data_IF_317191594558
#
_entry.id   IF_317191594558
#
_cell.length_a   1.000
_cell.length_b   1.000
_cell.length_c   1.000
_cell.angle_alpha   90.00
_cell.angle_beta   90.00
_cell.angle_gamma   90.00
#
_symmetry.space_group_name_H-M   'P 1'
#
loop_
_entity.id
_entity.type
_entity.pdbx_description
1 polymer ?
#
# COMPACT_ATOMS: atom_id res chain seq x y z
N UNK A 1 1.27 -28.68 -6.13
CA UNK A 1 -0.04 -27.33 -6.21
C UNK A 1 0.48 -25.95 -6.36
N UNK A 2 -0.55 -24.82 -6.97
CA UNK A 2 -0.13 -23.64 -7.34
C UNK A 2 -0.41 -22.84 -6.19
N UNK A 3 -0.71 -23.50 -4.54
CA UNK A 3 -0.56 -22.66 -3.84
C UNK A 3 0.66 -22.68 -3.17
N UNK A 4 1.74 -23.70 -3.11
CA UNK A 4 3.44 -24.07 -3.10
C UNK A 4 3.80 -22.72 -3.57
N UNK A 5 3.52 -22.57 -4.91
CA UNK A 5 4.01 -22.01 -5.45
C UNK A 5 4.00 -20.43 -5.12
N UNK A 6 2.35 -19.61 -5.16
CA UNK A 6 1.85 -18.40 -4.83
C UNK A 6 2.79 -18.43 -3.49
N UNK A 7 2.69 -18.98 -2.41
CA UNK A 7 2.95 -19.38 -1.13
C UNK A 7 4.81 -19.15 -0.83
N UNK A 8 5.29 -19.41 -1.31
CA UNK A 8 6.85 -20.23 -1.91
C UNK A 8 7.38 -20.65 -0.67
N UNK A 9 6.70 -22.03 -1.04
CA UNK A 9 6.67 -23.01 0.42
C UNK A 9 8.48 -23.34 0.26
N UNK A 10 8.44 -23.66 -1.17
CA UNK A 10 9.74 -23.97 -1.07
C UNK A 10 11.46 -23.10 -0.63
N UNK A 11 10.88 -21.64 -0.55
CA UNK A 11 11.60 -21.02 -0.32
C UNK A 11 11.75 -20.72 1.23
N UNK A 12 10.20 -20.81 1.68
CA UNK A 12 10.06 -20.57 3.33
C UNK A 12 10.10 -21.89 4.24
N UNK A 13 10.42 -23.03 3.81
CA UNK A 13 11.41 -24.20 4.44
C UNK A 13 11.93 -23.38 5.26
N UNK A 14 12.29 -24.01 6.40
CA UNK A 14 13.46 -23.98 7.20
C UNK A 14 13.95 -25.14 7.52
N UNK A 15 13.41 -26.50 7.98
CA UNK A 15 13.63 -27.44 7.74
C UNK A 15 12.80 -28.54 7.08
N UNK A 16 13.78 -30.12 7.03
CA UNK A 16 12.77 -31.08 6.61
C UNK A 16 12.84 -31.07 4.90
N UNK A 17 11.29 -31.18 4.43
CA UNK A 17 10.89 -31.49 3.47
C UNK A 17 10.04 -30.72 3.33
N UNK A 18 8.99 -30.83 1.88
CA UNK A 18 7.63 -30.54 1.18
C UNK A 18 6.80 -31.94 1.51
N UNK A 19 5.46 -31.90 2.04
CA UNK A 19 4.63 -33.10 2.22
C UNK A 19 4.39 -33.80 1.17
N UNK A 20 4.76 -35.20 0.69
CA UNK A 20 4.76 -36.06 -0.24
C UNK A 20 3.87 -37.10 -0.15
N UNK A 21 3.06 -37.56 0.99
CA UNK A 21 1.86 -37.95 1.42
C UNK A 21 1.16 -37.39 2.05
N UNK A 22 -0.41 -38.15 1.88
CA UNK A 22 -1.83 -37.49 2.22
C UNK A 22 -1.67 -37.47 4.07
N UNK A 23 -0.82 -38.18 4.80
CA UNK A 23 -0.77 -38.09 5.97
C UNK A 23 0.76 -37.15 6.82
N UNK A 24 1.39 -36.57 5.69
CA UNK A 24 2.27 -35.62 5.54
C UNK A 24 2.34 -34.16 6.64
N UNK A 25 2.63 -33.55 7.09
CA UNK A 25 2.64 -32.05 7.46
C UNK A 25 3.63 -31.13 7.73
N UNK A 26 3.40 -29.86 7.05
CA UNK A 26 4.36 -29.39 7.78
C UNK A 26 3.57 -28.42 8.51
N UNK A 27 4.42 -28.08 9.99
CA UNK A 27 4.28 -27.22 10.89
C UNK A 27 5.40 -25.88 10.83
N UNK A 28 4.89 -24.54 11.14
CA UNK A 28 5.35 -23.37 11.44
C UNK A 28 6.13 -23.72 12.42
N UNK A 29 7.42 -23.13 12.19
CA UNK A 29 8.91 -23.15 12.99
C UNK A 29 8.32 -22.74 14.53
N UNK A 30 7.45 -21.90 14.49
CA UNK A 30 7.31 -21.37 15.83
C UNK A 30 6.12 -22.40 16.90
N UNK A 31 5.69 -23.16 15.92
CA UNK A 31 4.27 -24.07 16.47
C UNK A 31 5.51 -25.65 16.89
N UNK A 32 6.45 -25.39 15.95
CA UNK A 32 7.11 -26.64 16.17
C UNK A 32 7.76 -26.61 17.67
N UNK A 33 8.11 -25.41 18.00
CA UNK A 33 9.28 -24.80 18.56
C UNK A 33 8.24 -24.77 20.30
N UNK A 34 7.34 -24.41 20.21
CA UNK A 34 5.77 -24.71 21.42
C UNK A 34 5.58 -25.90 21.53
N UNK A 35 5.53 -26.82 20.43
CA UNK A 35 5.34 -27.97 20.96
C UNK A 35 6.53 -29.30 21.05
N UNK A 36 7.69 -28.66 20.93
CA UNK A 36 8.66 -28.96 20.90
C UNK A 36 9.28 -31.01 20.41
N UNK A 37 8.28 -30.21 18.53
CA UNK A 37 8.44 -30.93 17.65
C UNK A 37 9.80 -30.77 16.73
N UNK A 38 9.95 -31.78 16.12
CA UNK A 38 10.86 -31.80 15.20
C UNK A 38 11.05 -32.61 13.94
N UNK A 39 11.11 -32.32 13.04
CA UNK A 39 10.41 -33.02 11.24
C UNK A 39 11.10 -34.77 11.92
N UNK A 40 10.45 -35.30 11.19
CA UNK A 40 10.14 -36.74 11.07
C UNK A 40 9.47 -37.44 12.57
N UNK A 41 8.72 -36.56 13.05
CA UNK A 41 8.01 -36.64 14.45
C UNK A 41 6.42 -37.10 13.68
N UNK A 42 5.23 -37.50 14.82
CA UNK A 42 3.83 -37.27 14.21
C UNK A 42 3.80 -36.54 15.40
N UNK A 43 2.61 -35.84 15.19
CA UNK A 43 1.08 -34.69 15.42
C UNK A 43 0.36 -35.32 15.52
N UNK A 44 -0.02 -35.44 16.58
CA UNK A 44 -2.08 -35.84 16.72
C UNK A 44 -2.94 -34.39 16.26
N UNK A 45 -3.60 -34.40 15.38
CA UNK A 45 -4.77 -33.38 15.24
C UNK A 45 -6.01 -34.05 16.06
N UNK A 46 -6.59 -32.92 17.15
CA UNK A 46 -7.53 -33.40 17.82
C UNK A 46 -8.97 -32.21 17.37
N UNK A 47 -10.13 -32.63 16.86
CA UNK A 47 -10.76 -31.34 16.26
C UNK A 47 -12.44 -32.01 15.97
N UNK A 48 -13.25 -31.52 15.28
CA UNK A 48 -14.04 -31.97 14.63
C UNK A 48 -14.53 -32.17 13.51
N UNK A 49 -15.43 -33.09 13.00
CA UNK A 49 -15.75 -33.65 11.54
C UNK A 49 -16.77 -32.40 11.28
N UNK A 50 -17.26 -32.46 9.96
CA UNK A 50 -18.39 -32.15 9.16
C UNK A 50 -19.45 -32.12 10.22
N UNK A 51 -19.70 -33.37 10.37
CA UNK A 51 -20.72 -33.49 11.10
C UNK A 51 -20.86 -33.26 12.65
N UNK A 52 -19.85 -32.21 13.14
CA UNK A 52 -19.58 -31.97 14.35
C UNK A 52 -19.24 -32.86 15.30
N UNK A 53 -18.96 -34.32 14.85
CA UNK A 53 -18.64 -35.22 15.53
C UNK A 53 -17.02 -35.60 15.65
N UNK A 54 -16.41 -35.41 17.46
CA UNK A 54 -15.05 -35.74 17.30
C UNK A 54 -14.43 -36.31 16.47
N UNK A 55 -13.04 -35.73 16.36
CA UNK A 55 -12.25 -36.97 15.61
C UNK A 55 -10.33 -36.26 15.75
N UNK A 56 -9.65 -37.73 16.08
CA UNK A 56 -8.74 -37.39 15.73
C UNK A 56 -7.84 -38.05 14.83
N UNK A 57 -6.25 -37.76 13.81
CA UNK A 57 -6.11 -37.57 13.20
C UNK A 57 -3.94 -37.46 14.18
N UNK A 58 -3.76 -38.66 12.79
CA UNK A 58 -2.45 -38.43 13.20
C UNK A 58 -1.46 -37.90 11.82
N UNK A 59 -0.86 -36.93 11.57
CA UNK A 59 -0.04 -36.21 10.90
C UNK A 59 1.29 -36.76 11.09
N UNK A 60 2.42 -36.97 10.08
CA UNK A 60 4.35 -36.77 10.41
C UNK A 60 4.36 -35.79 9.83
N UNK A 61 4.87 -35.31 10.40
CA UNK A 61 6.24 -33.85 10.49
C UNK A 61 6.99 -33.60 9.59
N UNK A 62 6.79 -33.61 7.85
CA UNK A 62 7.35 -33.92 7.32
C UNK A 62 8.54 -32.69 6.99
N UNK A 63 8.12 -31.84 7.84
CA UNK A 63 9.16 -30.52 7.67
C UNK A 63 8.69 -29.06 8.41
N UNK A 64 9.74 -28.28 8.33
CA UNK A 64 8.86 -26.60 9.33
C UNK A 64 9.35 -25.82 8.47
N UNK A 65 8.35 -24.79 8.46
CA UNK A 65 8.29 -23.66 7.17
C UNK A 65 8.23 -22.31 8.47
N UNK A 66 8.64 -20.91 7.80
CA UNK A 66 8.29 -19.99 8.26
C UNK A 66 7.99 -18.43 7.12
N UNK A 67 7.04 -18.27 6.88
CA UNK A 67 5.95 -17.75 5.97
C UNK A 67 7.10 -15.96 6.18
N UNK A 68 7.73 -16.18 7.13
CA UNK A 68 7.92 -14.11 7.55
C UNK A 68 6.82 -13.35 7.69
N UNK A 69 5.31 -14.15 7.52
CA UNK A 69 4.33 -13.22 7.77
C UNK A 69 3.44 -12.80 8.85
N UNK A 70 4.59 -12.39 9.79
CA UNK A 70 3.81 -12.25 11.31
C UNK A 70 3.52 -13.23 12.31
N UNK A 71 2.11 -12.82 13.13
CA UNK A 71 2.11 -13.59 13.84
C UNK A 71 1.17 -14.98 13.10
N UNK A 72 0.42 -14.69 11.77
CA UNK A 72 -0.29 -15.86 11.37
C UNK A 72 0.58 -17.38 11.21
N UNK A 73 1.67 -17.35 11.48
CA UNK A 73 2.52 -18.76 11.26
C UNK A 73 2.86 -19.03 12.69
N UNK A 74 2.05 -18.49 13.60
CA UNK A 74 2.54 -19.27 15.01
C UNK A 74 1.48 -20.34 15.21
N UNK A 75 0.55 -20.71 14.66
CA UNK A 75 -0.58 -21.97 14.81
C UNK A 75 -0.70 -22.68 13.56
N UNK A 76 0.05 -22.29 12.48
CA UNK A 76 -0.28 -22.96 11.14
C UNK A 76 0.11 -23.84 11.01
N UNK A 77 -0.63 -25.06 10.39
CA UNK A 77 -0.14 -26.60 10.26
C UNK A 77 -0.61 -26.99 8.97
N UNK A 78 -0.13 -27.14 7.66
CA UNK A 78 -0.61 -27.42 6.41
C UNK A 78 -0.16 -28.72 5.78
N UNK A 79 -1.58 -29.36 5.35
CA UNK A 79 -1.67 -30.32 5.11
C UNK A 79 -1.71 -31.05 3.72
N UNK A 80 -1.82 -32.20 3.24
CA UNK A 80 -2.53 -32.44 1.74
C UNK A 80 -3.94 -32.22 1.97
N UNK A 81 -4.98 -31.82 0.82
CA UNK A 81 -6.00 -32.20 1.10
C UNK A 81 -6.62 -33.05 1.37
N UNK A 82 -6.06 -34.36 0.74
CA UNK A 82 -6.84 -35.95 0.75
C UNK A 82 -6.79 -36.63 2.60
N UNK A 83 -5.44 -35.52 2.96
CA UNK A 83 -5.90 -36.03 4.51
C UNK A 83 -6.50 -35.03 5.41
N UNK A 84 -6.73 -33.97 4.99
CA UNK A 84 -7.35 -32.97 5.66
C UNK A 84 -8.90 -34.11 5.42
N UNK A 85 -9.24 -33.92 4.37
CA UNK A 85 -10.75 -34.59 3.94
C UNK A 85 -11.23 -35.67 5.26
N UNK A 86 -9.57 -36.58 5.21
CA UNK A 86 -10.18 -37.84 5.81
C UNK A 86 -10.15 -38.06 7.43
N UNK A 87 -9.13 -36.44 7.17
CA UNK A 87 -9.40 -36.07 8.92
C UNK A 87 -10.44 -35.56 9.68
N UNK A 88 -11.29 -34.88 9.19
CA UNK A 88 -12.29 -34.03 8.96
C UNK A 88 -13.77 -34.71 8.44
N UNK A 89 -13.73 -36.06 8.10
CA UNK A 89 -14.62 -37.02 7.21
C UNK A 89 -15.54 -35.61 6.59
N UNK A 90 -14.84 -35.39 5.53
CA UNK A 90 -14.97 -34.51 4.55
C UNK A 90 -15.01 -34.69 3.02
N UNK A 91 -15.89 -35.74 2.98
CA UNK A 91 -15.55 -36.70 1.45
C UNK A 91 -16.35 -35.80 0.15
N UNK A 92 -15.24 -34.97 -0.68
CA UNK A 92 -16.01 -34.44 -2.02
C UNK A 92 -16.28 -32.50 -1.34
N UNK A 93 -15.80 -32.50 -0.12
CA UNK A 93 -16.11 -31.12 0.64
C UNK A 93 -14.77 -30.42 0.74
N UNK A 94 -15.36 -28.96 1.09
CA UNK A 94 -14.06 -28.22 0.87
C UNK A 94 -14.68 -27.02 2.23
N UNK A 95 -13.90 -26.60 3.16
CA UNK A 95 -14.54 -25.16 3.96
C UNK A 95 -14.28 -24.05 3.44
N UNK A 96 -13.79 -23.77 2.51
CA UNK A 96 -13.07 -22.47 2.14
C UNK A 96 -12.16 -22.71 0.44
N UNK A 97 -12.89 -22.23 -1.02
CA UNK A 97 -11.91 -22.34 -1.77
C UNK A 97 -11.64 -20.71 -2.15
N UNK A 98 -10.43 -20.60 -2.14
CA UNK A 98 -9.37 -19.91 -2.62
C UNK A 98 -9.66 -19.73 -3.57
N UNK A 99 -9.72 -17.93 -4.35
CA UNK A 99 -9.34 -17.65 -5.56
C UNK A 99 -8.19 -16.56 -5.35
N UNK A 100 -7.77 -16.57 -6.90
CA UNK A 100 -6.55 -15.89 -6.52
C UNK A 100 -6.83 -15.22 -8.18
N UNK A 101 -6.36 -13.89 -7.91
CA UNK A 101 -6.12 -13.12 -9.39
C UNK A 101 -4.82 -13.05 -10.38
N UNK A 102 -5.12 -12.25 -11.35
CA UNK A 102 -3.63 -12.59 -12.03
C UNK A 102 -2.80 -12.02 -11.31
N UNK A 103 -3.16 -10.50 -11.14
CA UNK A 103 -1.88 -10.06 -10.25
C UNK A 103 -1.98 -10.61 -8.78
N UNK A 104 -0.76 -10.83 -8.06
CA UNK A 104 -1.08 -11.14 -6.81
C UNK A 104 -1.31 -10.06 -5.44
N UNK A 105 -1.71 -8.81 -6.35
CA UNK A 105 -2.04 -8.02 -5.21
C UNK A 105 -3.14 -7.81 -5.26
N UNK A 106 -3.71 -7.47 -3.71
CA UNK A 106 -5.13 -7.47 -3.45
C UNK A 106 -5.72 -6.60 -4.39
N UNK A 107 -7.04 -6.25 -4.85
CA UNK A 107 -7.72 -5.34 -6.08
C UNK A 107 -8.73 -5.33 -4.99
N UNK A 108 -9.13 -4.56 -4.14
CA UNK A 108 -10.67 -4.33 -3.28
C UNK A 108 -11.66 -4.18 -4.23
N UNK A 109 -11.10 -3.15 -4.99
CA UNK A 109 -12.22 -2.93 -5.87
C UNK A 109 -12.94 -3.65 -6.94
N UNK A 110 -11.97 -4.49 -7.42
CA UNK A 110 -12.24 -5.76 -8.51
C UNK A 110 -13.10 -6.70 -7.71
N UNK A 111 -12.16 -6.77 -5.85
CA UNK A 111 -12.51 -8.51 -5.31
C UNK A 111 -14.25 -7.79 -5.13
N UNK A 112 -14.60 -6.80 -4.60
CA UNK A 112 -16.15 -6.64 -4.65
C UNK A 112 -16.81 -6.96 -5.85
N UNK A 113 -16.56 -6.23 -6.87
CA UNK A 113 -17.31 -6.62 -8.05
C UNK A 113 -17.48 -7.94 -8.41
N UNK A 114 -16.35 -8.87 -8.30
CA UNK A 114 -16.39 -10.02 -8.42
C UNK A 114 -17.47 -10.76 -7.46
N UNK A 115 -17.07 -10.42 -6.27
CA UNK A 115 -18.35 -10.99 -4.84
C UNK A 115 -19.68 -10.91 -5.56
N UNK A 116 -20.16 -9.52 -5.75
CA UNK A 116 -21.61 -8.97 -6.22
C UNK A 116 -21.64 -9.76 -7.26
N UNK A 117 -21.28 -9.63 -8.65
CA UNK A 117 -21.30 -10.54 -9.71
C UNK A 117 -22.14 -12.14 -9.38
N UNK A 118 -20.98 -12.68 -8.77
CA UNK A 118 -21.02 -14.28 -7.67
C UNK A 118 -21.72 -14.22 -7.10
N UNK A 119 -22.40 -13.84 -6.21
CA UNK A 119 -23.73 -13.62 -5.35
C UNK A 119 -25.08 -13.70 -6.00
N UNK A 120 -24.95 -12.48 -6.89
CA UNK A 120 -25.85 -12.46 -7.50
C UNK A 120 -26.49 -13.40 -8.52
N UNK A 121 -25.72 -14.12 -9.05
CA UNK A 121 -25.44 -15.54 -10.38
C UNK A 121 -25.53 -16.42 -8.92
N UNK A 122 -25.17 -16.70 -8.34
CA UNK A 122 -24.91 -18.25 -7.93
C UNK A 122 -25.28 -18.43 -6.44
N UNK A 123 -25.63 -17.52 -5.92
CA UNK A 123 -26.09 -17.90 -4.02
C UNK A 123 -27.95 -17.50 -4.02
N UNK A 124 -28.21 -18.45 -3.36
CA UNK A 124 -29.30 -18.41 -3.07
C UNK A 124 -29.81 -18.12 -1.47
N UNK A 125 -30.39 -17.17 -1.06
CA UNK A 125 -30.80 -16.86 0.14
C UNK A 125 -31.41 -18.10 0.70
N UNK A 126 -32.35 -18.36 0.28
CA UNK A 126 -33.47 -19.41 0.14
C UNK A 126 -32.34 -21.10 1.10
N UNK A 127 -31.45 -20.86 0.66
CA UNK A 127 -30.30 -21.97 0.86
C UNK A 127 -29.32 -22.22 1.59
N UNK A 128 -29.20 -22.51 2.92
CA UNK A 128 -28.08 -22.52 3.79
C UNK A 128 -26.83 -23.15 3.02
N UNK A 129 -27.16 -23.99 2.38
CA UNK A 129 -25.64 -24.65 1.58
C UNK A 129 -25.40 -23.86 0.29
N UNK A 130 -26.00 -22.85 -0.19
CA UNK A 130 -25.80 -22.62 -1.43
C UNK A 130 -24.30 -21.52 -1.19
N UNK A 131 -23.39 -21.94 -2.56
CA UNK A 131 -21.96 -21.30 -2.13
C UNK A 131 -22.12 -19.63 -2.11
N UNK A 132 -21.11 -19.11 -1.22
CA UNK A 132 -21.43 -17.56 -0.97
C UNK A 132 -20.11 -17.24 -0.62
N UNK A 133 -19.52 -16.33 -1.82
CA UNK A 133 -18.14 -15.80 -2.32
C UNK A 133 -17.96 -14.26 -1.30
N UNK A 134 -17.29 -14.38 -0.26
CA UNK A 134 -16.84 -13.27 0.35
C UNK A 134 -15.22 -12.86 -0.17
N UNK A 135 -15.20 -11.46 -0.10
CA UNK A 135 -14.07 -10.93 -0.70
C UNK A 135 -13.12 -10.77 0.86
N UNK A 136 -11.47 -10.30 1.02
CA UNK A 136 -10.61 -10.16 1.85
C UNK A 136 -11.24 -9.30 3.03
N UNK A 137 -11.98 -8.26 2.03
CA UNK A 137 -12.40 -6.88 3.24
C UNK A 137 -13.71 -7.32 4.26
N UNK A 138 -14.13 -8.82 3.39
CA UNK A 138 -15.49 -9.29 4.54
C UNK A 138 -15.05 -9.69 5.69
N UNK A 139 -14.04 -10.72 5.62
CA UNK A 139 -13.56 -11.30 7.08
C UNK A 139 -13.11 -10.41 8.07
N UNK A 140 -13.02 -10.90 8.90
CA UNK A 140 -12.04 -10.26 10.52
C UNK A 140 -11.76 -8.99 10.64
N UNK A 141 -12.63 -8.04 10.19
CA UNK A 141 -12.59 -6.69 10.10
C UNK A 141 -11.58 -5.91 9.03
N UNK A 142 -11.49 -6.76 8.48
CA UNK A 142 -10.72 -6.18 7.15
C UNK A 142 -10.64 -5.27 6.33
N UNK A 143 -11.83 -4.99 6.23
CA UNK A 143 -12.60 -4.16 5.50
C UNK A 143 -12.76 -2.93 6.12
N UNK A 144 -13.10 -2.82 7.27
CA UNK A 144 -12.63 -1.47 8.37
C UNK A 144 -11.58 -1.14 8.60
N UNK A 145 -10.26 -1.93 8.97
CA UNK A 145 -8.69 -2.15 8.53
C UNK A 145 -8.22 -1.23 7.05
N UNK A 146 -9.46 -1.60 6.08
CA UNK A 146 -8.72 -1.03 4.89
C UNK A 146 -8.82 0.58 4.44
N UNK A 147 -10.49 0.45 4.84
CA UNK A 147 -11.32 1.60 5.12
C UNK A 147 -10.29 3.08 5.72
N UNK A 148 -9.89 2.16 6.75
CA UNK A 148 -9.22 3.63 8.13
C UNK A 148 -7.47 3.68 7.46
N UNK A 149 -7.29 2.39 6.86
CA UNK A 149 -5.82 2.92 6.58
C UNK A 149 -5.84 3.56 5.19
N UNK A 150 -6.81 3.66 4.27
CA UNK A 150 -7.08 4.43 3.31
C UNK A 150 -7.10 6.11 3.42
N UNK A 151 -7.97 6.10 4.34
CA UNK A 151 -8.47 7.57 5.12
C UNK A 151 -7.62 7.94 5.92
N UNK A 152 -6.63 7.40 6.44
CA UNK A 152 -5.45 8.01 7.20
C UNK A 152 -4.35 8.49 6.04
N UNK A 153 -4.33 7.47 4.95
CA UNK A 153 -2.75 7.72 4.15
C UNK A 153 -3.69 8.95 3.26
N UNK A 154 -5.28 9.23 2.61
CA UNK A 154 -6.08 10.44 2.18
C UNK A 154 -5.36 11.50 2.91
N UNK A 155 -5.57 11.74 4.44
CA UNK A 155 -5.79 12.89 5.25
C UNK A 155 -4.17 13.00 5.39
N UNK A 156 -3.24 12.47 5.82
CA UNK A 156 -1.71 12.86 5.90
C UNK A 156 -1.35 13.40 4.31
N UNK A 157 -1.67 12.78 3.84
CA UNK A 157 -0.98 13.06 2.44
C UNK A 157 -1.63 14.50 1.86
N UNK A 158 -2.98 14.76 2.00
CA UNK A 158 -3.92 16.20 2.47
C UNK A 158 -3.25 16.95 2.89
N UNK A 159 -2.34 16.96 4.22
CA UNK A 159 -2.13 17.65 4.71
C UNK A 159 -0.58 18.01 4.28
N UNK A 160 -0.08 17.07 4.04
CA UNK A 160 1.47 16.96 3.75
C UNK A 160 1.58 17.88 2.61
N UNK A 161 0.02 17.21 1.21
CA UNK A 161 0.64 18.48 0.00
C UNK A 161 0.28 19.88 0.76
N UNK A 162 -1.22 20.02 1.12
CA UNK A 162 -1.14 21.42 2.04
C UNK A 162 -0.03 22.43 2.36
N UNK A 163 0.78 21.64 3.26
CA UNK A 163 1.90 21.98 3.71
C UNK A 163 3.16 22.67 2.94
N UNK A 164 3.13 21.61 1.75
CA UNK A 164 4.64 21.72 0.54
C UNK A 164 3.47 22.54 -0.26
N UNK A 165 2.16 23.25 -0.39
CA UNK A 165 1.78 23.80 -1.53
C UNK A 165 2.00 25.55 -0.34
N UNK A 166 1.79 25.55 0.77
CA UNK A 166 2.28 26.50 1.28
C UNK A 166 3.69 27.02 0.99
N UNK A 167 4.08 26.17 1.34
CA UNK A 167 6.01 26.57 1.20
C UNK A 167 6.66 26.88 -0.03
N UNK A 168 5.91 26.21 -1.19
CA UNK A 168 5.83 26.76 -2.21
C UNK A 168 5.04 28.08 -2.81
N UNK A 169 3.94 28.36 -2.35
CA UNK A 169 3.16 29.35 -2.50
C UNK A 169 4.19 30.84 -1.77
N UNK A 170 4.83 30.45 -0.62
CA UNK A 170 5.52 31.45 -0.05
C UNK A 170 6.81 31.60 -0.93
N UNK A 171 7.51 30.93 -1.36
CA UNK A 171 8.55 31.17 -2.44
C UNK A 171 8.39 31.72 -3.49
N UNK A 172 7.24 31.61 -4.14
CA UNK A 172 6.75 32.17 -5.61
C UNK A 172 6.66 33.55 -4.99
N UNK A 173 5.78 33.98 -3.92
CA UNK A 173 5.53 35.01 -3.46
C UNK A 173 7.15 36.31 -3.43
N UNK A 174 8.20 35.46 -2.60
CA UNK A 174 9.22 36.29 -2.21
C UNK A 174 10.03 36.40 -3.44
N UNK A 175 10.14 35.19 -4.10
CA UNK A 175 10.70 35.35 -5.62
C UNK A 175 10.04 36.64 -6.92
N UNK A 176 9.22 36.65 -6.73
CA UNK A 176 8.09 38.07 -7.29
C UNK A 176 8.39 39.22 -6.42
N UNK A 177 8.79 39.30 -5.22
CA UNK A 177 8.96 40.63 -4.21
C UNK A 177 10.49 41.05 -4.58
N UNK A 178 11.62 40.00 -4.62
CA UNK A 178 12.95 40.00 -4.55
C UNK A 178 13.11 40.70 -6.01
N UNK A 179 12.17 41.06 -7.40
CA UNK A 179 12.54 41.68 -8.30
C UNK A 179 12.14 42.92 -8.80
N UNK A 180 11.39 43.56 -7.82
CA UNK A 180 10.58 44.49 -8.15
C UNK A 180 11.29 45.46 -8.37
N UNK A 181 12.79 45.54 -8.63
CA UNK A 181 14.05 46.47 -8.95
C UNK A 181 14.50 45.84 -10.24
N UNK A 182 14.35 44.97 -10.92
CA UNK A 182 14.61 44.41 -11.94
C UNK A 182 13.27 44.84 -13.13
N UNK A 183 12.08 44.64 -12.45
CA UNK A 183 10.67 45.01 -12.54
C UNK A 183 10.38 46.51 -12.84
N UNK A 184 11.13 47.18 -12.15
CA UNK A 184 11.09 48.94 -12.17
C UNK A 184 12.11 49.06 -13.31
N UNK A 185 13.34 48.66 -13.06
CA UNK A 185 13.94 49.23 -15.10
C UNK A 185 13.80 48.54 -16.23
N UNK A 186 12.99 47.24 -16.39
CA UNK A 186 12.38 47.02 -17.65
C UNK A 186 11.34 48.03 -17.85
N UNK A 187 10.49 48.46 -17.19
CA UNK A 187 9.50 49.01 -16.79
C UNK A 187 10.21 50.61 -17.51
N UNK A 188 10.99 51.35 -16.92
CA UNK A 188 11.83 52.39 -17.65
C UNK A 188 12.08 52.18 -18.68
N UNK A 189 12.84 51.19 -19.25
CA UNK A 189 13.15 50.99 -20.39
C UNK A 189 12.32 50.86 -21.41
N UNK A 190 10.71 51.31 -21.04
CA UNK A 190 9.90 50.86 -22.09
C UNK A 190 8.83 49.46 -22.34
N UNK A 191 9.04 48.65 -20.98
CA UNK A 191 8.48 47.28 -21.41
C UNK A 191 6.99 47.63 -20.71
N UNK A 192 5.95 46.98 -21.60
CA UNK A 192 4.84 47.31 -20.60
C UNK A 192 4.37 46.45 -19.75
N UNK A 193 3.77 46.64 -19.08
CA UNK A 193 3.47 46.13 -17.61
C UNK A 193 2.91 44.41 -17.66
N UNK A 194 1.56 44.33 -18.99
CA UNK A 194 1.47 43.30 -19.59
C UNK A 194 3.13 42.20 -19.90
N UNK A 195 3.68 42.75 -20.34
CA UNK A 195 4.69 42.02 -20.93
C UNK A 195 5.66 41.60 -19.83
N UNK A 196 5.83 42.10 -18.92
CA UNK A 196 6.67 41.68 -17.66
C UNK A 196 5.99 41.05 -17.28
N UNK A 197 4.59 41.40 -16.79
CA UNK A 197 3.94 39.69 -16.50
C UNK A 197 3.48 39.05 -16.92
N UNK A 198 3.47 38.95 -17.62
CA UNK A 198 4.05 37.53 -19.06
C UNK A 198 4.93 36.70 -18.75
N UNK A 199 6.00 37.49 -18.98
CA UNK A 199 7.36 36.98 -18.49
C UNK A 199 7.46 36.44 -17.49
N UNK A 200 7.08 37.08 -15.99
CA UNK A 200 6.73 36.50 -15.18
C UNK A 200 6.40 35.27 -14.55
N UNK A 201 5.26 34.87 -15.41
CA UNK A 201 4.53 33.96 -15.27
C UNK A 201 4.85 32.86 -16.28
N UNK A 202 5.99 33.26 -17.20
CA UNK A 202 6.33 32.18 -18.35
C UNK A 202 7.38 31.47 -17.58
N UNK A 203 8.22 32.00 -17.22
CA UNK A 203 9.16 31.75 -16.26
C UNK A 203 8.84 30.86 -14.76
N UNK A 204 7.48 31.02 -13.92
CA UNK A 204 7.25 30.24 -12.97
C UNK A 204 7.16 29.08 -13.62
N UNK A 205 6.64 29.14 -14.86
CA UNK A 205 5.72 27.71 -15.50
C UNK A 205 6.91 27.52 -15.59
N UNK A 206 8.13 27.46 -16.54
CA UNK A 206 8.89 26.34 -16.69
C UNK A 206 9.51 26.14 -15.51
N UNK A 207 9.85 26.90 -14.24
CA UNK A 207 10.13 26.21 -13.08
C UNK A 207 10.09 25.32 -12.49
N UNK A 208 8.64 25.36 -12.54
CA UNK A 208 7.29 24.86 -11.87
C UNK A 208 7.74 23.33 -12.38
N UNK A 209 7.49 23.53 -13.80
CA UNK A 209 7.43 22.09 -14.69
C UNK A 209 8.91 21.56 -14.60
N UNK A 210 10.07 22.12 -14.47
CA UNK A 210 11.18 21.83 -14.30
C UNK A 210 11.12 20.87 -13.08
N UNK A 211 10.75 21.55 -12.28
CA UNK A 211 11.13 21.28 -10.57
C UNK A 211 10.16 19.55 -10.59
N UNK A 212 8.75 19.88 -11.14
CA UNK A 212 7.92 19.03 -10.93
C UNK A 212 8.46 17.78 -11.76
N UNK A 213 9.01 17.60 -13.14
CA UNK A 213 9.72 16.46 -13.97
C UNK A 213 10.88 16.08 -12.96
N UNK A 214 11.77 16.94 -12.91
CA UNK A 214 12.72 16.20 -12.35
C UNK A 214 12.28 15.11 -10.66
N UNK A 215 11.52 16.33 -9.63
CA UNK A 215 10.68 15.91 -8.57
C UNK A 215 10.28 14.47 -8.47
N UNK A 216 9.27 14.70 -9.46
CA UNK A 216 8.10 13.41 -9.99
C UNK A 216 8.88 12.16 -10.28
N UNK A 217 10.20 12.52 -11.28
CA UNK A 217 10.83 11.68 -11.51
C UNK A 217 11.65 11.17 -10.45
N UNK A 218 12.55 11.35 -9.43
CA UNK A 218 13.33 11.00 -8.41
C UNK A 218 12.74 10.38 -7.48
N UNK A 219 11.30 10.82 -7.08
CA UNK A 219 10.13 10.04 -5.79
C UNK A 219 9.63 9.22 -6.98
N UNK A 220 9.69 9.00 -7.81
CA UNK A 220 9.13 7.54 -8.60
C UNK A 220 10.00 6.36 -8.47
N UNK A 221 11.39 6.83 -9.07
CA UNK A 221 12.43 6.18 -8.79
C UNK A 221 12.65 5.29 -7.45
N UNK A 222 12.57 6.01 -6.66
CA UNK A 222 12.44 5.54 -4.84
C UNK A 222 11.47 5.30 -4.33
N UNK A 223 10.37 5.83 -4.90
CA UNK A 223 9.14 4.63 -4.73
C UNK A 223 9.07 3.38 -5.43
N UNK A 224 9.71 2.87 -6.75
CA UNK A 224 9.97 1.98 -7.38
C UNK A 224 10.89 1.07 -6.40
N UNK A 225 12.44 1.73 -6.04
CA UNK A 225 13.17 1.07 -5.05
C UNK A 225 12.30 0.14 -4.13
N UNK A 226 11.36 1.23 -3.36
CA UNK A 226 11.13 0.02 -2.31
C UNK A 226 9.88 -0.58 -2.52
N UNK A 227 9.25 -0.68 -3.56
CA UNK A 227 8.18 -1.55 -4.22
C UNK A 227 9.13 -2.92 -4.31
N UNK A 228 9.88 -2.93 -4.82
CA UNK A 228 11.29 -3.76 -5.33
C UNK A 228 11.69 -4.58 -3.61
N UNK A 229 12.39 -3.79 -3.17
CA UNK A 229 12.63 -4.38 -2.00
C UNK A 229 12.22 -4.23 -0.49
N UNK A 230 11.10 -3.93 -0.14
CA UNK A 230 10.45 -3.34 0.49
C UNK A 230 11.34 -3.02 1.58
N UNK A 231 10.45 -2.34 2.29
CA UNK A 231 11.04 -1.67 3.96
C UNK A 231 10.82 -2.57 5.19
N UNK A 232 11.95 -2.92 6.01
CA UNK A 232 11.78 -3.93 6.93
C UNK A 232 11.84 -3.45 7.95
N UNK A 233 10.75 -3.70 9.13
CA UNK A 233 10.33 -2.64 10.39
C UNK A 233 10.47 -4.00 11.27
N UNK A 234 10.77 -5.28 11.26
CA UNK A 234 10.91 -6.33 12.17
C UNK A 234 11.03 -5.51 13.14
N UNK A 235 12.49 -4.76 13.60
CA UNK A 235 13.65 -4.32 14.84
C UNK A 235 12.40 -3.22 15.37
N UNK A 236 11.80 -2.81 14.62
CA UNK A 236 10.86 -1.82 15.66
C UNK A 236 9.61 -2.30 15.57
N UNK A 237 9.30 -3.13 15.65
CA UNK A 237 8.02 -3.65 15.13
C UNK A 237 8.07 -5.15 17.05
N UNK A 238 9.41 -5.43 16.97
CA UNK A 238 9.41 -5.97 18.52
C UNK A 238 8.95 -5.67 19.29
N UNK A 239 8.84 -4.28 19.61
CA UNK A 239 8.39 -3.71 20.89
C UNK A 239 6.85 -3.77 20.82
N UNK A 240 5.96 -3.77 19.31
CA UNK A 240 4.53 -4.07 19.66
C UNK A 240 4.54 -5.00 19.17
N UNK A 241 5.20 -6.26 19.28
CA UNK A 241 4.74 -7.71 19.23
C UNK A 241 3.84 -8.34 19.94
N UNK A 242 3.74 -7.90 21.50
CA UNK A 242 2.83 -7.65 22.34
C UNK A 242 1.37 -7.50 22.48
N UNK A 243 1.20 -6.24 21.24
CA UNK A 243 -0.26 -6.46 20.80
C UNK A 243 -1.07 -7.30 20.14
N UNK A 244 -1.73 -7.55 19.95
CA UNK A 244 -2.32 -9.18 19.34
C UNK A 244 -2.80 -8.85 17.80
N UNK A 245 -1.94 -7.88 16.85
CA UNK A 245 -2.18 -7.55 16.03
C UNK A 245 -1.44 -7.61 15.28
N UNK A 246 -2.16 -8.35 13.70
CA UNK A 246 -0.79 -8.97 12.89
C UNK A 246 -1.22 -7.78 11.96
N UNK A 247 0.60 -7.33 11.92
CA UNK A 247 1.15 -6.57 11.09
C UNK A 247 1.86 -6.73 10.44
N UNK A 248 2.26 -6.76 9.17
CA UNK A 248 3.21 -7.46 8.16
C UNK A 248 4.67 -6.95 8.38
N UNK A 249 5.71 -7.61 8.45
CA UNK A 249 7.12 -6.98 8.94
C UNK A 249 7.90 -6.16 7.80
N UNK A 250 7.33 -6.41 6.58
CA UNK A 250 7.57 -5.58 5.23
C UNK A 250 6.48 -5.17 4.86
N UNK A 251 7.06 -3.42 4.74
CA UNK A 251 5.96 -2.90 4.03
C UNK A 251 6.58 -2.50 2.38
N UNK A 252 5.97 -2.71 1.44
CA UNK A 252 6.14 -2.33 -0.11
C UNK A 252 5.57 -1.39 -0.27
N UNK A 253 5.97 -0.13 -1.16
CA UNK A 253 5.13 0.71 -1.94
C UNK A 253 4.80 0.26 -3.24
N UNK A 254 4.18 1.06 -3.74
CA UNK A 254 3.44 0.84 -5.01
C UNK A 254 3.73 2.07 -5.95
N UNK A 255 3.34 1.69 -7.15
CA UNK A 255 3.78 2.72 -7.70
C UNK A 255 2.12 2.78 -8.45
N UNK A 256 1.46 3.85 -8.03
CA UNK A 256 -0.21 3.80 -8.62
C UNK A 256 0.16 5.08 -10.00
N UNK A 257 -0.67 5.18 -10.82
CA UNK A 257 -1.24 6.25 -11.97
C UNK A 257 -1.14 7.36 -11.04
N UNK A 258 -1.75 7.58 -10.12
CA UNK A 258 -2.02 9.12 -9.45
C UNK A 258 -0.83 9.35 -8.86
N UNK A 259 0.05 9.12 -8.66
CA UNK A 259 1.47 9.26 -8.45
C UNK A 259 2.07 10.66 -9.04
N UNK A 260 1.90 10.02 -10.48
CA UNK A 260 1.98 10.90 -11.57
C UNK A 260 1.65 12.64 -11.51
N UNK A 261 0.68 12.93 -10.99
CA UNK A 261 -0.52 14.02 -11.00
C UNK A 261 -0.65 14.44 -9.34
N UNK A 262 0.25 13.88 -8.54
CA UNK A 262 0.13 14.45 -7.32
C UNK A 262 1.27 15.22 -6.80
N UNK A 263 2.40 15.14 -7.77
CA UNK A 263 3.53 16.04 -8.14
C UNK A 263 3.40 17.03 -8.67
N UNK A 264 2.72 17.15 -9.73
CA UNK A 264 2.55 18.15 -10.47
C UNK A 264 1.11 19.26 -9.84
N UNK A 265 0.67 19.18 -9.30
CA UNK A 265 -0.35 20.18 -8.18
C UNK A 265 0.25 21.04 -7.48
N UNK A 266 0.81 20.65 -6.53
CA UNK A 266 1.97 21.50 -6.29
C UNK A 266 3.07 22.35 -6.68
N UNK A 267 3.60 21.63 -7.18
CA UNK A 267 4.75 22.00 -8.02
C UNK A 267 4.64 23.06 -9.17
N UNK A 268 3.46 22.84 -9.83
CA UNK A 268 3.57 23.88 -11.03
C UNK A 268 2.42 24.59 -10.43
N UNK A 269 1.10 24.48 -10.15
CA UNK A 269 0.17 25.20 -9.79
C UNK A 269 0.58 26.30 -8.17
N UNK A 270 1.44 25.84 -7.34
CA UNK A 270 1.02 26.48 -6.23
C UNK A 270 2.64 27.72 -6.60
N UNK A 271 3.54 27.70 -7.18
CA UNK A 271 4.57 28.63 -7.61
C UNK A 271 4.33 29.27 -8.78
N UNK A 272 3.14 29.21 -9.67
CA UNK A 272 2.49 29.96 -10.53
C UNK A 272 0.94 30.79 -9.74
N UNK A 273 1.02 30.31 -9.05
CA UNK A 273 -0.24 31.30 -8.43
C UNK A 273 0.52 32.59 -7.40
N UNK A 274 1.65 31.74 -6.63
CA UNK A 274 2.51 32.73 -6.13
C UNK A 274 3.39 33.66 -6.50
N UNK A 275 3.68 33.64 -8.19
CA UNK A 275 3.97 34.58 -8.80
C UNK A 275 3.18 35.10 -9.47
N UNK A 276 1.96 34.77 -9.82
CA UNK A 276 1.19 35.40 -10.19
C UNK A 276 0.08 36.74 -8.79
N UNK A 277 0.39 36.12 -7.85
CA UNK A 277 -0.42 37.22 -6.47
C UNK A 277 0.82 38.44 -6.65
N UNK A 278 2.22 37.60 -6.83
CA UNK A 278 2.93 39.17 -6.44
C UNK A 278 3.33 39.55 -7.59
N UNK A 279 2.97 39.07 -8.84
CA UNK A 279 2.92 40.40 -10.08
C UNK A 279 1.85 41.43 -10.53
N UNK A 280 0.44 40.57 -9.61
CA UNK A 280 -0.62 41.40 -9.33
C UNK A 280 -0.39 42.81 -8.52
N UNK A 281 0.76 42.57 -7.38
CA UNK A 281 1.32 43.33 -6.49
C UNK A 281 1.32 44.68 -7.21
N UNK A 282 2.43 44.08 -8.20
CA UNK A 282 3.42 44.97 -8.75
C UNK A 282 2.55 45.89 -9.91
N UNK A 283 1.61 45.51 -10.59
CA UNK A 283 0.82 45.32 -11.86
C UNK A 283 -0.27 46.61 -10.90
N UNK A 284 -0.83 46.63 -9.88
CA UNK A 284 -1.31 47.43 -9.37
C UNK A 284 -0.52 48.98 -8.94
N UNK A 285 0.87 48.91 -8.35
CA UNK A 285 1.74 50.12 -7.91
C UNK A 285 1.81 50.80 -9.01
N UNK A 286 1.87 52.07 -8.46
CA UNK A 286 2.08 53.11 -9.24
C UNK A 286 3.76 53.16 -9.37
N UNK A 287 4.48 53.80 -10.78
CA UNK A 287 5.79 53.55 -11.17
C UNK A 287 6.70 54.53 -10.26
N UNK A 288 6.09 55.23 -9.62
CA UNK A 288 6.73 56.58 -8.16
C UNK A 288 7.02 55.70 -7.08
N UNK A 289 6.11 54.74 -7.25
CA UNK A 289 6.24 54.39 -5.34
C UNK A 289 7.62 52.81 -5.73
N UNK A 290 7.42 52.39 -7.20
CA UNK A 290 8.65 51.41 -7.28
C UNK A 290 10.18 52.03 -7.59
N UNK A 291 10.13 53.24 -7.45
CA UNK A 291 11.47 53.83 -6.91
C UNK A 291 12.25 53.97 -6.35
N UNK A 292 11.17 54.27 -5.11
CA UNK A 292 11.26 54.87 -3.60
C UNK A 292 12.06 53.81 -2.77
N UNK A 293 11.61 52.83 -3.12
CA UNK A 293 11.82 51.36 -2.16
C UNK A 293 13.32 50.86 -2.90
N UNK A 294 14.12 51.73 -3.74
CA UNK A 294 15.58 51.25 -4.42
C UNK A 294 16.61 52.22 -3.34
N UNK A 295 15.69 53.44 -2.68
CA UNK A 295 16.79 54.28 -2.26
C UNK A 295 16.78 53.89 -0.85
N UNK A 296 16.07 52.89 -0.24
CA UNK A 296 16.03 52.45 0.90
C UNK A 296 17.01 50.98 1.63
#
# INVERSE_FOLDING_TARGET
SRQIEIWELERSLVSGKLPENRDDALISSKLADQLNITAGKSVTFIGSTMDNAFTTYNFNVSGTFNLRKGQTDKQMMLVDLSGARLALDMDNAASAILGFTHSLYYDDETAVTLREQYNKAESDSLDIFSPFMLALRDGNQMGTMVDVSGAMLAIMGGIFLAVVMVVLWNMGLMNGLRRYGEVGLRLAMGESKGQVYRSMISEAVIIGLTGTVIGTGTGLMLTYYVQEHGIDYTKGMEALSNLSMVMPNIFYAQVTPDLFYIGFIPGVLATVLGTMLAGLAIYKREMAQLFKELET
#
